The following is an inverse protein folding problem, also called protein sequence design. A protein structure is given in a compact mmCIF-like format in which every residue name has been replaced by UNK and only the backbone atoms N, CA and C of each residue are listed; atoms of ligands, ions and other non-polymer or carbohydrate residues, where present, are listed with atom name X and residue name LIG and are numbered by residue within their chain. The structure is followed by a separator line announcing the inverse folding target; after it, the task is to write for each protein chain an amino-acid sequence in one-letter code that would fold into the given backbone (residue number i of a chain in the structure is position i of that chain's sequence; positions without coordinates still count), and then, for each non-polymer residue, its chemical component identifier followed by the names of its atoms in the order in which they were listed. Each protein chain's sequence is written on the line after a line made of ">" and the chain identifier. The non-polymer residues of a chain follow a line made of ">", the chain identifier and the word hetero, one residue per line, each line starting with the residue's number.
data_IF_437776970921
#
_entry.id   IF_437776970921
#
_cell.length_a   1.000
_cell.length_b   1.000
_cell.length_c   1.000
_cell.angle_alpha   90.00
_cell.angle_beta   90.00
_cell.angle_gamma   90.00
#
_symmetry.space_group_name_H-M   'P 1'
#
loop_
_entity.id
_entity.type
_entity.pdbx_description
1 polymer ?
#
# COMPACT_ATOMS: atom_id res chain seq x y z
N UNK A 1 14.66 10.17 2.36
CA UNK A 1 12.81 9.53 3.31
C UNK A 1 11.91 10.37 3.47
N UNK A 2 11.22 11.02 3.54
CA UNK A 2 10.26 11.19 3.20
C UNK A 2 8.68 10.82 3.20
N UNK A 3 8.17 9.88 4.72
CA UNK A 3 7.20 9.20 4.75
C UNK A 3 5.65 10.12 5.00
N UNK A 4 4.65 9.89 4.42
CA UNK A 4 3.29 10.67 4.70
C UNK A 4 3.49 11.08 5.84
N UNK A 5 2.57 12.61 6.36
CA UNK A 5 2.68 12.96 7.46
C UNK A 5 1.44 13.88 8.09
N UNK A 6 0.82 13.34 8.62
CA UNK A 6 -0.26 13.56 9.00
C UNK A 6 -1.28 14.17 10.43
N UNK A 7 -2.66 14.34 10.70
CA UNK A 7 -2.68 15.15 11.75
C UNK A 7 -3.76 14.91 12.34
N UNK A 8 -4.11 14.14 13.43
CA UNK A 8 -5.23 13.65 14.32
C UNK A 8 -5.01 14.58 15.28
N UNK A 9 -6.05 15.85 15.59
CA UNK A 9 -6.34 16.58 16.51
C UNK A 9 -5.32 17.13 16.89
N UNK A 10 -4.61 17.30 17.58
CA UNK A 10 -3.19 17.96 18.34
C UNK A 10 -1.92 17.13 18.17
N UNK A 11 -2.31 15.95 17.90
CA UNK A 11 -0.62 14.62 17.30
C UNK A 11 -0.34 14.74 15.76
N UNK A 12 1.28 15.17 15.71
CA UNK A 12 1.74 15.00 14.19
C UNK A 12 2.07 14.01 14.25
N UNK A 13 1.48 12.96 13.21
CA UNK A 13 2.43 11.67 12.97
C UNK A 13 2.61 11.79 11.74
N UNK A 14 4.23 10.41 11.46
CA UNK A 14 4.81 10.40 10.61
C UNK A 14 5.12 9.12 10.10
N UNK A 15 4.86 8.36 9.06
CA UNK A 15 5.11 7.26 8.67
C UNK A 15 6.67 6.99 8.31
N UNK A 16 7.04 6.25 8.69
CA UNK A 16 8.70 5.77 8.27
C UNK A 16 8.70 4.26 7.51
N UNK A 17 9.28 4.66 6.51
CA UNK A 17 8.93 3.40 5.53
C UNK A 17 10.48 3.48 4.89
N UNK A 18 10.90 2.29 4.66
CA UNK A 18 12.19 2.11 4.31
C UNK A 18 12.42 1.33 2.60
N UNK A 19 11.41 0.85 2.31
CA UNK A 19 11.03 0.38 0.97
C UNK A 19 9.72 0.86 0.65
N UNK A 20 9.25 1.52 -0.06
CA UNK A 20 7.59 1.32 -1.09
C UNK A 20 8.13 0.63 -2.18
N UNK A 21 6.90 -0.24 -2.42
CA UNK A 21 7.36 -0.82 -3.98
C UNK A 21 5.53 -1.09 -4.52
N UNK A 22 5.35 -1.07 -5.68
CA UNK A 22 4.14 -1.53 -6.54
C UNK A 22 5.11 -2.40 -7.53
N UNK A 23 4.07 -3.84 -7.03
CA UNK A 23 4.28 -4.77 -7.67
C UNK A 23 3.23 -6.15 -8.19
N UNK A 24 3.64 -6.88 -8.39
CA UNK A 24 3.10 -7.97 -8.62
C UNK A 24 2.71 -9.50 -6.68
N UNK A 25 1.88 -8.88 -6.08
CA UNK A 25 1.82 -9.49 -4.83
C UNK A 25 1.30 -11.13 -5.07
N UNK A 26 0.57 -11.86 -6.45
CA UNK A 26 0.57 -12.94 -6.20
C UNK A 26 1.60 -14.13 -6.30
N UNK A 27 2.99 -14.12 -5.51
CA UNK A 27 3.78 -14.80 -4.97
C UNK A 27 3.95 -14.55 -3.97
N UNK A 28 3.58 -13.79 -3.54
CA UNK A 28 3.26 -13.89 -1.92
C UNK A 28 2.03 -14.33 -1.17
N UNK A 29 0.98 -13.27 -2.04
CA UNK A 29 -0.64 -13.60 -1.39
C UNK A 29 -1.36 -14.27 -2.96
N UNK A 30 -1.28 -15.69 -2.85
CA UNK A 30 -1.90 -16.22 -4.03
C UNK A 30 -2.99 -16.32 -4.64
N UNK A 31 -4.20 -15.85 -4.06
CA UNK A 31 -5.57 -14.83 -4.39
C UNK A 31 -5.74 -13.90 -4.41
N UNK A 32 -4.37 -12.52 -4.97
CA UNK A 32 -4.22 -11.01 -5.15
C UNK A 32 -4.77 -11.26 -6.84
N UNK A 33 -5.87 -12.00 -7.17
CA UNK A 33 -6.19 -11.25 -8.35
C UNK A 33 -6.38 -10.16 -9.08
N UNK A 34 -5.54 -9.00 -9.94
CA UNK A 34 -5.54 -8.26 -10.28
C UNK A 34 -7.08 -7.91 -10.53
N UNK A 35 -8.02 -7.87 -10.95
CA UNK A 35 -9.74 -8.00 -11.37
C UNK A 35 -10.41 -8.00 -9.78
N UNK A 36 -9.61 -8.64 -8.93
CA UNK A 36 -10.65 -8.86 -7.65
C UNK A 36 -9.83 -7.53 -6.96
N UNK A 37 -8.95 -7.37 -6.70
CA UNK A 37 -8.54 -6.22 -6.16
C UNK A 37 -8.98 -5.50 -6.12
N UNK A 38 -9.41 -4.71 -7.60
CA UNK A 38 -9.93 -3.72 -7.72
C UNK A 38 -11.48 -3.23 -7.45
N UNK A 39 -12.11 -4.30 -7.72
CA UNK A 39 -13.53 -4.52 -6.73
C UNK A 39 -13.22 -3.99 -4.94
N UNK A 40 -12.16 -3.80 -4.62
CA UNK A 40 -12.06 -3.44 -3.33
C UNK A 40 -12.32 -2.13 -2.81
N UNK A 41 -12.84 -1.47 -2.77
CA UNK A 41 -12.95 0.00 -2.44
C UNK A 41 -12.34 1.06 -1.84
N UNK A 42 -11.92 0.03 -0.25
CA UNK A 42 -10.98 0.58 0.28
C UNK A 42 -9.52 0.25 0.19
N UNK A 43 -9.26 -0.56 -0.88
CA UNK A 43 -7.85 -1.15 -1.74
C UNK A 43 -7.74 -0.50 -2.49
N UNK A 44 -8.34 -0.50 -3.69
CA UNK A 44 -8.29 0.45 -5.14
C UNK A 44 -9.12 1.98 -4.45
N UNK A 45 -8.39 3.01 -4.73
CA UNK A 45 -7.07 2.97 -5.68
C UNK A 45 -6.07 3.10 -4.57
N UNK A 46 -5.95 3.43 -3.48
CA UNK A 46 -5.07 3.31 -2.25
C UNK A 46 -3.68 2.79 -2.40
N UNK A 47 -4.10 1.35 -2.38
CA UNK A 47 -3.01 0.28 -1.96
C UNK A 47 -2.79 -0.35 -3.47
N UNK A 48 -3.63 -0.13 -4.30
CA UNK A 48 -3.87 -0.95 -5.68
C UNK A 48 -3.98 0.01 -6.94
N UNK A 49 -2.95 -0.18 -7.86
CA UNK A 49 -2.84 0.77 -9.09
C UNK A 49 -4.19 0.27 -10.28
N UNK A 50 -4.42 1.25 -11.18
CA UNK A 50 -4.86 1.10 -12.23
C UNK A 50 -4.54 0.07 -12.99
N UNK A 51 -3.42 -0.78 -13.03
CA UNK A 51 -3.35 -2.35 -13.57
C UNK A 51 -3.25 -3.39 -12.88
N UNK A 52 -3.98 -3.06 -11.62
CA UNK A 52 -4.31 -4.06 -10.42
C UNK A 52 -2.79 -4.28 -9.81
N UNK A 53 -2.29 -3.88 -9.61
CA UNK A 53 -0.79 -4.10 -9.13
C UNK A 53 -1.15 -3.17 -7.53
N UNK A 54 -0.56 -3.90 -6.61
CA UNK A 54 -0.28 -4.02 -5.20
C UNK A 54 1.01 -3.05 -5.16
N UNK A 55 0.46 -2.12 -3.87
CA UNK A 55 1.90 -1.46 -3.31
C UNK A 55 2.25 -1.91 -1.70
N UNK A 56 3.24 -2.29 -1.47
CA UNK A 56 3.13 -2.88 -0.88
C UNK A 56 4.74 -2.08 0.06
N UNK A 57 4.74 -1.92 1.64
CA UNK A 57 5.58 -1.69 2.23
C UNK A 57 6.65 -2.20 3.13
N UNK A 58 7.97 -2.22 3.11
CA UNK A 58 8.90 -3.50 3.76
C UNK A 58 9.51 -2.57 4.91
N UNK A 59 9.14 -3.08 6.08
CA UNK A 59 9.61 -2.14 7.41
C UNK A 59 10.63 -3.57 8.16
N UNK A 60 12.21 -2.95 8.26
CA UNK A 60 12.97 -3.93 9.13
C UNK A 60 12.90 -2.79 10.49
N UNK A 61 12.79 -3.61 11.45
CA UNK A 61 12.86 -3.45 12.74
C UNK A 61 14.28 -3.40 13.33
#
# INVERSE_FOLDING_TARGET
>A
MAGEVWRIGRVKISRVVEIEATGGMSRIIPDAHRERLQEIDWLFPHFVNEEGRMRGSIHAL
#
